data_IF_473323655058
#
_entry.id   IF_473323655058
#
_cell.length_a   1.000
_cell.length_b   1.000
_cell.length_c   1.000
_cell.angle_alpha   90.00
_cell.angle_beta   90.00
_cell.angle_gamma   90.00
#
_symmetry.space_group_name_H-M   'P 1'
#
loop_
_entity.id
_entity.type
_entity.pdbx_description
1 polymer ?
#
# COMPACT_ATOMS: atom_id res chain seq x y z
N UNK A 1 -5.57 1.48 12.93
CA UNK A 1 -5.28 3.19 13.11
C UNK A 1 -4.60 3.19 11.30
N UNK A 2 -4.71 4.63 10.93
CA UNK A 2 -3.87 4.94 9.36
C UNK A 2 -2.73 5.25 10.35
N UNK A 3 -1.69 5.22 9.25
CA UNK A 3 -0.62 5.81 9.73
C UNK A 3 0.08 6.11 8.60
N UNK A 4 0.96 7.52 8.42
CA UNK A 4 1.58 8.42 7.83
C UNK A 4 3.15 7.56 7.45
N UNK A 5 3.41 7.37 6.26
CA UNK A 5 5.10 6.68 6.04
C UNK A 5 6.10 8.02 5.61
N UNK A 6 7.00 8.05 6.11
CA UNK A 6 7.83 9.14 5.64
C UNK A 6 8.72 8.33 4.36
N UNK A 7 9.39 8.59 3.39
CA UNK A 7 10.62 7.69 2.33
C UNK A 7 11.36 7.22 2.97
N UNK A 8 12.08 8.05 4.27
CA UNK A 8 13.51 7.84 5.25
C UNK A 8 13.04 6.19 5.47
N UNK A 9 11.48 6.07 6.06
CA UNK A 9 11.83 4.66 6.79
C UNK A 9 11.60 3.66 6.01
N UNK A 10 11.68 4.18 4.38
CA UNK A 10 11.49 2.99 3.37
C UNK A 10 13.14 2.73 2.58
N UNK A 11 13.86 3.95 2.58
CA UNK A 11 14.83 4.50 1.64
C UNK A 11 16.38 4.50 2.26
N UNK A 12 16.35 4.62 3.80
CA UNK A 12 17.46 4.86 4.64
C UNK A 12 17.24 3.26 5.92
N UNK A 13 18.00 3.07 5.59
CA UNK A 13 18.89 1.79 6.51
C UNK A 13 18.43 1.84 8.34
N UNK A 14 19.05 3.26 8.89
CA UNK A 14 19.07 3.63 9.14
C UNK A 14 17.61 3.51 10.10
N UNK A 15 16.19 3.48 9.41
CA UNK A 15 14.95 3.93 10.01
C UNK A 15 14.76 2.64 9.38
N UNK A 16 15.09 1.20 8.77
CA UNK A 16 14.16 0.56 8.63
C UNK A 16 13.36 -0.31 9.90
N UNK A 17 12.13 -0.62 9.63
CA UNK A 17 11.40 -1.04 10.63
C UNK A 17 11.11 -2.86 10.31
N UNK A 18 11.65 -3.81 10.91
CA UNK A 18 11.70 -5.39 10.38
C UNK A 18 10.53 -6.06 11.30
N UNK A 19 9.37 -5.24 11.55
CA UNK A 19 8.04 -5.63 11.79
C UNK A 19 7.15 -5.41 10.11
N UNK A 20 6.38 -6.43 10.04
CA UNK A 20 5.29 -6.46 9.02
C UNK A 20 3.95 -5.83 9.46
N UNK A 21 3.82 -5.70 11.31
CA UNK A 21 3.27 -4.82 11.54
C UNK A 21 2.71 -3.28 11.30
N UNK A 22 4.20 -2.75 10.74
CA UNK A 22 4.27 -1.44 9.96
C UNK A 22 4.25 -1.06 8.37
N UNK A 23 3.20 -0.30 8.25
CA UNK A 23 3.32 -0.14 7.10
C UNK A 23 4.74 0.14 5.83
N UNK A 24 5.52 0.86 6.56
CA UNK A 24 6.84 0.68 5.58
C UNK A 24 7.54 -0.49 5.31
N UNK A 25 7.35 -1.51 5.96
CA UNK A 25 7.88 -2.95 5.01
C UNK A 25 7.25 -3.25 4.03
N UNK A 26 6.01 -3.49 4.24
CA UNK A 26 4.93 -3.76 2.50
C UNK A 26 5.61 -2.52 2.04
N UNK A 27 5.45 -1.56 2.17
CA UNK A 27 5.92 -0.39 0.76
C UNK A 27 7.38 -0.78 0.51
N UNK A 28 8.17 -1.37 0.98
CA UNK A 28 9.61 -1.61 0.63
C UNK A 28 9.20 -2.29 -0.45
N UNK A 29 8.54 -3.17 -0.44
CA UNK A 29 8.54 -4.31 -1.50
C UNK A 29 7.86 -3.86 -2.61
N UNK A 30 7.31 -2.75 -2.67
CA UNK A 30 6.52 -2.25 -3.84
C UNK A 30 7.53 -1.76 -4.85
N UNK A 31 7.49 -1.87 -6.53
CA UNK A 31 8.53 -1.67 -7.49
C UNK A 31 8.26 -0.55 -8.01
N UNK A 32 9.33 0.26 -8.67
CA UNK A 32 8.75 1.20 -9.64
C UNK A 32 7.53 1.19 -10.31
N UNK A 33 6.90 0.34 -10.97
CA UNK A 33 5.31 0.59 -11.29
C UNK A 33 4.53 0.53 -10.55
N UNK A 34 4.21 -0.25 -9.42
CA UNK A 34 3.71 -0.46 -8.57
C UNK A 34 3.49 1.00 -8.11
N UNK A 35 4.79 2.16 -7.47
CA UNK A 35 4.47 3.30 -7.37
C UNK A 35 3.93 4.55 -8.04
N UNK A 36 4.46 4.02 -9.32
CA UNK A 36 3.05 4.45 -10.45
C UNK A 36 2.15 4.26 -10.79
N UNK A 37 1.35 2.98 -9.97
CA UNK A 37 0.19 3.00 -10.21
C UNK A 37 -0.98 3.60 -8.74
N UNK A 38 0.38 3.61 -7.83
CA UNK A 38 -0.45 4.43 -7.17
C UNK A 38 -0.30 6.15 -7.39
N UNK A 39 0.77 6.55 -8.16
CA UNK A 39 0.64 8.36 -8.37
C UNK A 39 -0.27 7.95 -9.08
N UNK A 40 -1.06 7.01 -10.58
CA UNK A 40 -1.97 7.17 -11.28
C UNK A 40 -3.53 7.33 -10.12
N UNK A 41 -3.52 6.31 -9.61
CA UNK A 41 -4.78 6.37 -8.85
C UNK A 41 -4.84 7.46 -7.77
N UNK A 42 -3.84 8.59 -7.64
CA UNK A 42 -4.19 9.76 -7.01
C UNK A 42 -3.71 10.68 -7.86
N UNK A 43 -4.11 10.48 -9.25
CA UNK A 43 -4.19 11.41 -10.48
C UNK A 43 -3.05 12.39 -10.90
N UNK A 44 -1.87 11.90 -10.03
CA UNK A 44 -0.72 12.39 -10.41
C UNK A 44 0.27 12.09 -11.65
N UNK A 45 0.76 13.35 -12.28
CA UNK A 45 1.11 12.96 -13.18
C UNK A 45 2.88 12.92 -13.20
N UNK A 46 3.29 11.82 -12.87
CA UNK A 46 4.60 11.50 -13.44
C UNK A 46 5.47 11.71 -14.22
N UNK A 47 6.73 11.59 -14.11
CA UNK A 47 7.61 11.77 -15.55
C UNK A 47 8.10 9.85 -15.25
N UNK A 48 8.04 9.37 -16.92
CA UNK A 48 8.50 8.02 -16.86
C UNK A 48 9.70 7.97 -16.65
N UNK A 49 10.74 8.70 -16.50
CA UNK A 49 12.65 8.82 -15.92
C UNK A 49 12.90 8.96 -14.49
N UNK A 50 11.02 9.70 -13.74
CA UNK A 50 11.23 9.33 -12.04
C UNK A 50 11.81 7.95 -11.78
N UNK A 51 12.68 8.71 -10.38
CA UNK A 51 13.58 7.46 -9.80
C UNK A 51 12.44 6.95 -8.78
N UNK A 52 12.58 5.46 -8.66
CA UNK A 52 11.70 4.88 -7.23
C UNK A 52 11.49 5.62 -6.12
N UNK A 53 12.73 6.62 -5.43
CA UNK A 53 11.81 7.17 -4.19
C UNK A 53 11.45 8.63 -4.23
N UNK A 54 11.62 9.36 -5.47
CA UNK A 54 11.25 10.50 -5.75
C UNK A 54 9.55 10.08 -6.42
N UNK A 55 8.69 9.01 -6.38
CA UNK A 55 7.63 8.53 -6.94
C UNK A 55 6.91 7.93 -5.74
N UNK A 56 7.63 7.61 -5.08
CA UNK A 56 7.69 7.03 -3.46
C UNK A 56 7.10 8.29 -2.43
N UNK A 57 7.91 9.56 -2.50
CA UNK A 57 7.74 10.55 -1.72
C UNK A 57 6.29 11.42 -2.32
N UNK A 58 6.61 11.26 -3.70
CA UNK A 58 5.15 11.91 -4.26
C UNK A 58 3.82 11.32 -3.58
N UNK A 59 3.34 10.15 -3.68
CA UNK A 59 2.78 8.99 -3.15
C UNK A 59 2.43 9.29 -1.30
N UNK A 60 3.71 8.53 -0.98
CA UNK A 60 3.30 9.04 0.94
C UNK A 60 3.18 10.20 1.46
N UNK A 61 3.30 11.58 0.64
CA UNK A 61 2.75 12.64 0.95
C UNK A 61 1.35 12.65 1.03
N UNK A 62 0.17 12.42 0.31
CA UNK A 62 -0.67 11.86 -0.13
C UNK A 62 -1.35 11.16 0.56
N UNK A 63 -0.89 9.69 1.02
CA UNK A 63 -1.62 8.69 1.41
C UNK A 63 -1.23 8.29 3.15
N UNK A 64 -2.04 7.90 3.62
CA UNK A 64 -2.50 7.15 4.92
C UNK A 64 -2.32 5.95 5.06
N UNK A 65 -1.97 4.69 6.03
CA UNK A 65 -2.05 3.58 5.63
C UNK A 65 -1.85 2.59 6.63
N UNK A 66 -2.88 1.76 6.73
CA UNK A 66 -3.26 0.45 7.62
C UNK A 66 -3.16 -0.76 7.23
N UNK A 67 -2.08 -1.29 8.26
CA UNK A 67 -1.87 -2.64 8.12
C UNK A 67 -2.96 -3.81 8.19
N UNK A 68 -3.33 -4.42 7.65
CA UNK A 68 -4.79 -5.15 7.74
C UNK A 68 -4.22 -7.14 7.73
N UNK A 69 -4.40 -7.64 8.90
CA UNK A 69 -3.88 -9.13 8.65
C UNK A 69 -5.34 -10.17 7.90
N UNK A 70 -6.42 -9.31 8.57
CA UNK A 70 -7.33 -10.31 7.73
C UNK A 70 -7.80 -9.25 6.92
N UNK A 71 -9.20 -10.40 5.95
CA UNK A 71 -9.93 -9.27 4.98
C UNK A 71 -10.96 -8.70 5.90
N UNK A 72 -11.42 -9.19 7.26
CA UNK A 72 -12.64 -8.30 8.21
C UNK A 72 -11.80 -7.04 8.71
N UNK A 73 -10.52 -6.74 8.90
CA UNK A 73 -9.88 -5.69 9.12
C UNK A 73 -9.49 -4.62 8.18
N UNK A 74 -9.26 -5.31 6.70
CA UNK A 74 -9.22 -4.51 5.64
C UNK A 74 -10.51 -3.99 5.22
N UNK A 75 -12.03 -4.63 5.73
CA UNK A 75 -13.27 -4.36 5.15
C UNK A 75 -13.80 -2.91 5.91
N UNK A 76 -13.28 -3.40 7.42
CA UNK A 76 -13.37 -2.11 8.55
C UNK A 76 -12.86 -1.11 8.05
N UNK A 77 -11.34 -1.13 7.93
CA UNK A 77 -11.22 0.10 7.84
C UNK A 77 -11.22 0.71 6.55
N UNK A 78 -11.63 0.10 5.47
CA UNK A 78 -12.20 0.35 4.27
C UNK A 78 -13.83 1.18 4.10
N UNK A 79 -14.51 0.56 5.22
CA UNK A 79 -15.74 1.23 5.47
C UNK A 79 -15.79 2.44 6.36
N UNK A 80 -14.43 2.76 6.74
CA UNK A 80 -14.13 3.86 7.85
C UNK A 80 -13.44 4.97 6.77
N UNK A 81 -13.03 4.86 5.50
CA UNK A 81 -12.34 5.63 4.35
C UNK A 81 -13.75 6.16 3.72
N UNK A 82 -14.56 5.06 4.00
CA UNK A 82 -15.78 5.30 2.89
C UNK A 82 -17.34 6.34 3.39
N UNK A 83 -16.88 6.45 4.54
CA UNK A 83 -17.54 6.89 5.66
C UNK A 83 -16.90 8.51 6.10
N UNK A 84 -15.95 8.42 5.86
CA UNK A 84 -15.11 9.60 5.86
C UNK A 84 -15.73 10.47 4.60
N UNK A 85 -15.54 10.01 3.08
CA UNK A 85 -15.60 10.05 1.92
C UNK A 85 -14.42 10.38 1.03
N UNK A 86 -13.54 9.57 1.96
CA UNK A 86 -12.15 9.77 1.38
C UNK A 86 -11.70 9.06 -0.19
N UNK A 87 -11.24 9.09 -0.65
CA UNK A 87 -10.69 7.94 -1.63
C UNK A 87 -9.89 7.44 -1.06
N UNK A 88 -9.53 5.36 -1.32
CA UNK A 88 -8.80 4.56 -0.93
C UNK A 88 -8.77 3.79 -2.14
N UNK A 89 -7.74 2.72 -1.69
CA UNK A 89 -7.82 1.56 -2.47
C UNK A 89 -7.08 0.12 -1.20
N UNK A 90 -7.01 -0.80 -1.66
CA UNK A 90 -6.00 -2.11 -0.87
C UNK A 90 -5.11 -2.49 -1.63
N UNK A 91 -4.32 -2.71 -0.99
CA UNK A 91 -2.69 -3.17 -1.76
C UNK A 91 -2.51 -4.49 -1.09
N UNK A 92 -3.01 -5.92 -1.59
CA UNK A 92 -3.20 -7.08 -1.13
C UNK A 92 -1.07 -7.22 -1.42
N UNK A 93 -1.01 -7.91 -0.55
CA UNK A 93 0.58 -8.31 -0.81
C UNK A 93 0.58 -10.24 -0.97
N UNK A 94 0.58 -10.77 -2.28
CA UNK A 94 0.52 -12.58 -2.58
C UNK A 94 1.14 -12.98 -1.98
N UNK A 95 1.88 -14.44 -1.84
CA UNK A 95 3.27 -15.10 -1.70
C UNK A 95 2.97 -15.36 -2.71
N UNK A 96 3.86 -15.82 -3.44
CA UNK A 96 4.29 -16.80 -4.53
C UNK A 96 4.00 -18.11 -3.78
N UNK A 97 3.56 -18.93 -5.02
CA UNK A 97 4.13 -20.26 -4.72
C UNK A 97 5.46 -21.01 -4.39
N UNK A 98 6.16 -20.39 -4.86
CA UNK A 98 7.59 -20.64 -5.09
C UNK A 98 8.52 -19.79 -3.87
N UNK A 99 8.09 -18.84 -3.68
CA UNK A 99 8.65 -17.54 -2.61
C UNK A 99 7.62 -17.13 -1.86
N UNK A 100 7.87 -17.41 -0.13
CA UNK A 100 6.90 -17.05 0.75
C UNK A 100 7.71 -15.88 1.26
N UNK A 101 9.08 -15.11 1.09
CA UNK A 101 9.94 -13.93 1.71
C UNK A 101 9.05 -12.57 1.24
N UNK A 102 8.05 -12.98 0.16
CA UNK A 102 8.14 -11.58 -0.37
C UNK A 102 6.50 -11.42 -1.22
N UNK A 103 5.80 -10.74 -0.80
CA UNK A 103 4.77 -10.35 -1.39
C UNK A 103 4.83 -9.70 -2.57
N UNK A 104 3.76 -10.34 -3.73
CA UNK A 104 3.74 -9.44 -4.99
C UNK A 104 2.20 -8.79 -4.69
N UNK A 105 2.31 -7.59 -5.19
CA UNK A 105 1.41 -6.59 -4.32
C UNK A 105 0.41 -6.53 -5.54
N UNK A 106 -0.71 -6.05 -5.40
CA UNK A 106 -2.38 -6.69 -6.06
C UNK A 106 -2.58 -5.35 -5.53
N UNK A 107 -3.61 -4.68 -6.49
CA UNK A 107 -3.92 -3.23 -6.09
C UNK A 107 -5.66 -3.79 -6.57
N UNK A 108 -6.33 -3.36 -4.82
CA UNK A 108 -7.68 -3.76 -5.16
C UNK A 108 -8.77 -2.75 -4.81
N UNK A 109 -9.30 -2.23 -5.93
CA UNK A 109 -10.99 -0.79 -5.64
C UNK A 109 -12.08 -1.79 -5.10
N UNK A 110 -12.30 -1.28 -4.11
CA UNK A 110 -13.93 -1.77 -3.39
C UNK A 110 -14.39 -1.33 -3.49
N UNK A 111 -14.62 0.28 -4.16
CA UNK A 111 -15.52 1.14 -4.76
C UNK A 111 -15.83 0.66 -5.57
N UNK A 112 -15.05 0.10 -6.64
CA UNK A 112 -15.32 -0.88 -7.81
C UNK A 112 -15.93 -2.24 -8.05
N UNK A 113 -16.65 -2.67 -6.39
CA UNK A 113 -16.93 -3.96 -5.98
C UNK A 113 -15.75 -5.05 -6.01
N UNK A 114 -14.77 -4.63 -6.61
CA UNK A 114 -13.50 -5.51 -6.60
C UNK A 114 -13.07 -6.47 -5.22
N UNK A 115 -13.34 -8.04 -5.13
CA UNK A 115 -13.06 -8.85 -4.52
C UNK A 115 -11.46 -8.61 -3.62
N UNK A 116 -11.54 -8.67 -2.09
CA UNK A 116 -10.34 -9.18 -1.47
C UNK A 116 -9.78 -10.76 -2.14
N UNK A 117 -8.50 -10.90 -1.91
CA UNK A 117 -8.00 -12.30 -2.28
C UNK A 117 -8.39 -13.27 -1.13
N UNK A 118 -8.40 -13.97 -1.31
CA UNK A 118 -8.68 -15.39 -0.33
C UNK A 118 -7.72 -16.29 0.35
N UNK A 119 -6.73 -16.56 -0.34
CA UNK A 119 -5.61 -17.90 -0.33
C UNK A 119 -4.45 -16.99 -1.10
N UNK A 120 -3.33 -17.31 -0.58
CA UNK A 120 -1.61 -16.85 -0.11
C UNK A 120 -1.69 -15.24 -0.19
N UNK A 121 -2.76 -14.76 0.97
CA UNK A 121 -2.00 -13.36 1.18
C UNK A 121 -1.26 -13.12 2.32
N UNK A 122 -0.50 -12.72 2.55
CA UNK A 122 0.45 -12.25 3.55
C UNK A 122 -0.16 -11.10 4.26
N UNK A 123 -0.52 -9.99 3.76
CA UNK A 123 -1.23 -8.88 4.05
C UNK A 123 -1.92 -8.17 3.56
N UNK A 124 -2.70 -7.43 3.72
CA UNK A 124 -3.10 -6.12 3.41
C UNK A 124 -3.09 -4.72 3.56
N UNK A 125 -2.48 -3.71 2.74
CA UNK A 125 -2.69 -2.51 3.23
C UNK A 125 -3.06 -1.93 2.89
N UNK A 126 -4.71 -1.34 4.08
CA UNK A 126 -5.90 -0.45 3.06
C UNK A 126 -4.53 1.02 3.09
N UNK A 127 -4.98 1.95 2.04
CA UNK A 127 -4.66 2.64 2.14
C UNK A 127 -5.66 4.29 1.56
N UNK A 128 -5.78 5.44 2.27
CA UNK A 128 -6.34 6.63 1.79
C UNK A 128 -6.16 7.15 1.77
N UNK A 129 -6.56 8.55 0.77
CA UNK A 129 -6.09 10.12 0.63
C UNK A 129 -5.95 10.42 1.53
N UNK A 130 -5.19 11.74 1.95
CA UNK A 130 -5.26 12.56 3.18
C UNK A 130 -5.87 13.46 2.94
#
# INVERSE_FOLDING_TARGET
MFQTVQPKEIFDPRYWQVSDSHPAYWLAQLRKPDWQELLRFLEIKAKSSARKPALASAALERLAFAVCDTRAEAWRSWSLVLGEQARGLVIQFRHSEADWTRGIPEFVRLDRCDALGFVNIASRLVCKVR
#
